data_IF_103493346185
#
_entry.id   IF_103493346185
#
_cell.length_a   1.000
_cell.length_b   1.000
_cell.length_c   1.000
_cell.angle_alpha   90.00
_cell.angle_beta   90.00
_cell.angle_gamma   90.00
#
_symmetry.space_group_name_H-M   'P 1'
#
loop_
_entity.id
_entity.type
_entity.pdbx_description
1 polymer ?
#
# COMPACT_ATOMS: atom_id res chain seq x y z
N UNK A 1 15.52 2.99 -3.07
CA UNK A 1 13.72 2.84 -3.67
C UNK A 1 13.39 2.09 -5.01
N UNK A 2 13.11 0.78 -5.16
CA UNK A 2 13.00 0.17 -6.24
C UNK A 2 10.98 -0.23 -6.11
N UNK A 3 10.67 -0.06 -7.44
CA UNK A 3 9.34 -0.74 -7.34
C UNK A 3 9.48 -1.52 -8.63
N UNK A 4 8.69 -2.80 -8.57
CA UNK A 4 8.55 -3.35 -9.70
C UNK A 4 7.03 -3.07 -9.83
N UNK A 5 6.49 -3.14 -11.15
CA UNK A 5 5.02 -2.56 -11.88
C UNK A 5 4.87 -3.86 -12.32
N UNK A 6 3.35 -4.39 -11.30
CA UNK A 6 2.86 -6.01 -12.20
C UNK A 6 1.71 -5.67 -12.90
N UNK A 7 1.22 -4.25 -13.50
CA UNK A 7 0.17 -3.71 -14.01
C UNK A 7 0.75 -2.86 -15.16
N UNK A 8 0.32 -2.70 -16.36
CA UNK A 8 0.52 -1.65 -17.14
C UNK A 8 0.17 -0.49 -16.70
N UNK A 9 0.97 0.51 -17.59
CA UNK A 9 1.03 1.99 -17.02
C UNK A 9 -0.66 2.62 -17.23
N UNK A 10 -0.97 2.43 -18.05
CA UNK A 10 -2.59 2.81 -18.19
C UNK A 10 -3.78 2.44 -17.03
N UNK A 11 -3.63 1.52 -16.61
CA UNK A 11 -3.94 0.79 -15.42
C UNK A 11 -3.74 1.30 -14.07
N UNK A 12 -2.52 1.41 -13.86
CA UNK A 12 -1.69 2.20 -12.68
C UNK A 12 -2.79 3.96 -12.32
N UNK A 13 -2.57 4.64 -14.00
CA UNK A 13 -3.21 5.86 -14.10
C UNK A 13 -4.12 5.83 -13.88
N UNK A 14 -5.49 4.58 -14.48
CA UNK A 14 -6.73 4.88 -14.07
C UNK A 14 -6.85 4.60 -12.62
N UNK A 15 -6.57 3.81 -11.53
CA UNK A 15 -6.43 3.57 -10.55
C UNK A 15 -5.91 4.73 -9.81
N UNK A 16 -4.89 5.95 -10.00
CA UNK A 16 -4.37 6.43 -9.16
C UNK A 16 -5.98 7.75 -9.51
N UNK A 17 -6.52 7.81 -10.68
CA UNK A 17 -7.47 9.14 -11.22
C UNK A 17 -8.71 8.74 -10.09
N UNK A 18 -8.82 7.65 -9.96
CA UNK A 18 -10.25 6.79 -9.22
C UNK A 18 -9.91 6.80 -7.12
N UNK A 19 -8.90 7.08 -6.81
CA UNK A 19 -8.72 7.15 -5.79
C UNK A 19 -9.12 8.52 -5.01
N UNK A 20 -9.25 8.82 -4.13
CA UNK A 20 -10.38 10.34 -3.50
C UNK A 20 -9.10 11.09 -3.61
N UNK A 21 -9.12 12.40 -3.47
CA UNK A 21 -8.71 13.66 -3.28
C UNK A 21 -7.63 13.64 -2.35
N UNK A 22 -8.02 13.40 -0.75
CA UNK A 22 -7.05 13.13 0.30
C UNK A 22 -6.21 11.90 0.06
N UNK A 23 -6.01 11.00 -0.75
CA UNK A 23 -5.15 9.52 -0.77
C UNK A 23 -4.24 10.05 -1.54
N UNK A 24 -4.86 10.77 -2.88
CA UNK A 24 -3.86 11.33 -3.73
C UNK A 24 -3.51 12.79 -4.00
N UNK A 25 -3.29 12.87 -2.49
CA UNK A 25 -2.41 14.37 -1.97
C UNK A 25 -1.27 13.91 -1.56
N UNK A 26 -0.93 13.05 -1.53
CA UNK A 26 0.61 12.43 -0.49
C UNK A 26 1.08 11.26 -1.69
N UNK A 27 2.15 11.04 -2.51
CA UNK A 27 2.40 9.72 -2.68
C UNK A 27 2.91 8.95 -2.34
N UNK A 28 3.28 9.14 -1.03
CA UNK A 28 3.87 7.87 -0.07
C UNK A 28 1.78 6.96 0.09
N UNK A 29 0.79 8.04 -0.05
CA UNK A 29 -0.51 7.19 0.38
C UNK A 29 -0.41 6.84 -1.01
N UNK A 30 -0.55 6.64 -1.95
CA UNK A 30 -0.48 6.58 -3.48
C UNK A 30 0.56 5.62 -3.66
N UNK A 31 1.29 5.39 -3.16
CA UNK A 31 2.31 4.21 -3.58
C UNK A 31 1.83 3.28 -2.37
N UNK A 32 1.77 3.37 -1.34
CA UNK A 32 0.83 2.16 -0.63
C UNK A 32 -0.44 1.60 -1.28
N UNK A 33 -1.46 2.70 -1.75
CA UNK A 33 -2.74 1.99 -2.32
C UNK A 33 -2.65 0.92 -3.59
N UNK A 34 -1.49 1.41 -4.53
CA UNK A 34 -1.06 0.82 -5.35
C UNK A 34 -0.24 -1.17 -5.29
N UNK A 35 0.24 -0.66 -3.80
CA UNK A 35 1.03 -2.09 -3.65
C UNK A 35 -0.48 -2.72 -2.95
N UNK A 36 -1.46 -2.01 -2.10
CA UNK A 36 -2.76 -3.09 -1.65
C UNK A 36 -3.07 -3.69 -2.37
N UNK A 37 -3.54 -2.52 -3.72
CA UNK A 37 -4.29 -3.40 -4.59
C UNK A 37 -2.93 -4.28 -5.44
N UNK A 38 -2.02 -4.67 -5.75
CA UNK A 38 -0.82 -5.27 -6.29
C UNK A 38 -0.84 -5.10 -7.62
N UNK A 39 -0.45 -3.46 -7.69
CA UNK A 39 -0.35 -2.92 -9.29
C UNK A 39 0.97 -3.01 -9.31
N UNK A 40 1.33 -2.89 -7.84
CA UNK A 40 3.04 -2.59 -8.05
C UNK A 40 3.68 -3.15 -6.50
N UNK A 41 4.98 -3.41 -6.49
CA UNK A 41 5.59 -3.92 -5.50
C UNK A 41 7.17 -3.38 -5.14
N UNK A 42 7.15 -2.64 -3.73
CA UNK A 42 8.78 -1.95 -3.73
C UNK A 42 9.18 -3.32 -3.09
N UNK A 43 10.65 -3.16 -4.09
CA UNK A 43 11.08 -4.10 -3.84
C UNK A 43 12.52 -3.24 -2.68
N UNK A 44 11.57 -3.23 -1.45
CA UNK A 44 12.61 -2.25 -0.07
C UNK A 44 11.93 -3.47 1.09
N UNK A 45 13.19 -3.83 1.67
CA UNK A 45 12.98 -4.94 3.13
C UNK A 45 12.19 -4.40 3.77
N UNK A 46 11.70 -3.33 4.35
CA UNK A 46 10.41 -2.46 5.49
C UNK A 46 9.62 -1.89 4.79
N UNK A 47 8.59 -2.10 4.04
CA UNK A 47 7.21 -1.39 4.24
C UNK A 47 5.86 -2.66 5.09
N UNK A 48 6.60 -2.85 6.17
CA UNK A 48 5.99 -2.75 7.57
C UNK A 48 5.26 -1.47 7.46
N UNK A 49 4.22 -1.17 7.49
CA UNK A 49 3.78 0.27 7.76
C UNK A 49 2.04 0.27 7.66
N UNK A 50 1.80 -1.10 8.00
CA UNK A 50 0.20 -1.01 8.09
C UNK A 50 -0.55 -2.33 8.89
N UNK A 51 -0.57 -2.12 10.22
CA UNK A 51 -1.49 -2.53 11.20
C UNK A 51 -0.60 -4.33 11.48
N UNK A 52 0.10 -4.36 12.30
CA UNK A 52 0.46 -4.64 13.81
C UNK A 52 -0.03 -4.58 15.29
N UNK A 53 -0.93 -3.57 14.82
CA UNK A 53 -1.76 -2.68 15.78
C UNK A 53 -2.86 -3.66 16.77
N UNK A 54 -2.96 -4.98 15.41
CA UNK A 54 -4.16 -5.77 16.13
C UNK A 54 -3.69 -7.44 16.77
N UNK A 55 -2.19 -7.08 17.37
CA UNK A 55 -1.41 -7.98 18.34
C UNK A 55 -1.95 -7.89 19.54
N UNK A 56 -3.31 -7.22 19.94
CA UNK A 56 -3.83 -6.38 21.62
C UNK A 56 -4.37 -7.33 22.25
N UNK A 57 -5.18 -8.60 21.91
CA UNK A 57 -6.42 -9.58 22.50
C UNK A 57 -5.54 -10.77 22.38
N UNK A 58 -4.40 -11.15 22.55
CA UNK A 58 -4.46 -12.54 23.00
C UNK A 58 -3.66 -12.42 24.68
N UNK A 59 -3.89 -12.19 25.57
CA UNK A 59 -4.09 -12.57 27.10
C UNK A 59 -4.43 -14.10 27.30
N UNK A 60 -3.44 -15.28 27.29
CA UNK A 60 -3.88 -16.26 27.64
C UNK A 60 -4.65 -15.96 29.45
N UNK A 61 -5.46 -16.13 29.46
CA UNK A 61 -6.27 -16.48 30.82
C UNK A 61 -5.47 -18.04 31.50
N UNK A 62 -4.78 -16.99 32.38
CA UNK A 62 -4.16 -17.98 33.95
C UNK A 62 -4.37 -17.52 34.91
#
# INVERSE_FOLDING_TARGET
MRFTRHAPPEEINRFVRELPMEERESLAMVVRKLEEAGLISLDGEHTMTIDDEMQDLQEPNK
#
